data_IF_174287205696
#
_entry.id   IF_174287205696
#
_cell.length_a   1.000
_cell.length_b   1.000
_cell.length_c   1.000
_cell.angle_alpha   90.00
_cell.angle_beta   90.00
_cell.angle_gamma   90.00
#
_symmetry.space_group_name_H-M   'P 1'
#
loop_
_entity.id
_entity.type
_entity.pdbx_description
1 polymer ?
#
# COMPACT_ATOMS: atom_id res chain seq x y z
N UNK A 1 -11.65 -6.28 0.17
CA UNK A 1 -11.53 -6.26 -1.54
C UNK A 1 -10.88 -7.49 -2.16
N UNK A 2 -10.12 -8.20 -1.62
CA UNK A 2 -9.51 -9.11 -1.86
C UNK A 2 -10.43 -10.03 -2.16
N UNK A 3 -11.49 -10.52 -1.02
CA UNK A 3 -12.47 -11.49 -1.43
C UNK A 3 -13.69 -11.59 -2.02
N UNK A 4 -14.02 -10.05 -2.09
CA UNK A 4 -14.76 -9.58 -3.26
C UNK A 4 -14.47 -9.91 -4.57
N UNK A 5 -13.22 -9.79 -5.37
CA UNK A 5 -12.66 -9.93 -6.74
C UNK A 5 -12.10 -11.27 -6.70
N UNK A 6 -12.19 -12.26 -5.61
CA UNK A 6 -12.19 -13.79 -5.43
C UNK A 6 -13.50 -14.64 -5.72
N UNK A 7 -14.41 -13.92 -4.76
CA UNK A 7 -15.75 -14.08 -5.05
C UNK A 7 -16.86 -13.71 -6.12
N UNK A 8 -16.11 -12.55 -7.11
CA UNK A 8 -16.30 -12.11 -8.49
C UNK A 8 -16.31 -13.61 -9.21
N UNK A 9 -15.00 -13.98 -9.00
CA UNK A 9 -14.80 -15.13 -9.76
C UNK A 9 -15.08 -16.45 -9.67
N UNK A 10 -16.88 -16.03 -9.71
CA UNK A 10 -17.52 -17.39 -9.46
C UNK A 10 -16.93 -19.07 -9.64
N UNK A 11 -17.41 -19.53 -8.60
CA UNK A 11 -17.42 -21.12 -8.71
C UNK A 11 -17.76 -21.67 -9.63
N UNK A 12 -17.14 -21.56 -10.92
CA UNK A 12 -17.85 -22.76 -12.00
C UNK A 12 -17.75 -23.91 -11.36
N UNK A 13 -18.41 -24.67 -11.40
CA UNK A 13 -18.40 -26.17 -11.35
C UNK A 13 -18.21 -26.73 -12.68
N UNK A 14 -16.85 -27.50 -12.48
CA UNK A 14 -16.29 -27.87 -14.00
C UNK A 14 -15.37 -27.74 -14.66
N UNK A 15 -14.60 -26.67 -14.17
CA UNK A 15 -13.32 -26.34 -15.13
C UNK A 15 -12.09 -26.89 -13.87
N UNK A 16 -11.40 -27.26 -14.48
CA UNK A 16 -9.87 -28.07 -14.33
C UNK A 16 -9.55 -26.38 -13.82
N UNK A 17 -9.03 -26.15 -12.76
CA UNK A 17 -7.92 -25.37 -12.48
C UNK A 17 -6.82 -25.15 -13.65
N UNK A 18 -6.95 -24.15 -14.16
CA UNK A 18 -5.50 -24.08 -15.03
C UNK A 18 -4.24 -24.16 -14.22
N UNK A 19 -3.72 -25.10 -13.92
CA UNK A 19 -2.60 -25.37 -13.00
C UNK A 19 -1.41 -25.76 -14.19
N UNK A 20 -1.79 -24.55 -15.09
CA UNK A 20 -0.07 -24.33 -15.86
C UNK A 20 0.68 -24.25 -14.90
N UNK A 21 1.55 -24.84 -14.90
CA UNK A 21 3.28 -24.96 -14.25
C UNK A 21 3.63 -23.51 -14.31
N UNK A 22 3.22 -22.83 -15.21
CA UNK A 22 3.68 -21.40 -15.97
C UNK A 22 2.78 -19.88 -15.40
N UNK A 23 1.76 -20.34 -14.46
CA UNK A 23 0.92 -18.31 -13.96
C UNK A 23 1.65 -18.46 -12.76
N UNK A 24 1.80 -17.00 -12.48
CA UNK A 24 2.61 -16.22 -11.68
C UNK A 24 1.80 -15.25 -11.13
N UNK A 25 1.12 -14.98 -9.61
CA UNK A 25 0.17 -13.84 -9.35
C UNK A 25 0.83 -12.76 -8.51
N UNK A 26 0.95 -11.89 -8.79
CA UNK A 26 1.44 -10.62 -8.37
C UNK A 26 0.75 -9.26 -7.97
N UNK A 27 0.94 -9.36 -6.59
CA UNK A 27 -0.70 -7.97 -5.94
C UNK A 27 0.31 -6.91 -6.05
N UNK A 28 -0.26 -5.97 -7.08
CA UNK A 28 0.05 -4.54 -7.19
C UNK A 28 -0.51 -3.71 -6.18
N UNK A 29 -1.20 -3.86 -5.41
CA UNK A 29 -1.99 -3.50 -4.45
C UNK A 29 -0.96 -2.75 -3.43
N UNK A 30 -1.73 -1.22 -2.83
CA UNK A 30 -0.60 -0.85 -1.90
C UNK A 30 -0.52 -1.93 -0.26
N UNK A 31 0.15 -1.63 0.59
CA UNK A 31 0.25 -2.54 1.76
C UNK A 31 1.11 -3.68 1.54
N UNK A 32 1.31 -4.53 2.61
CA UNK A 32 1.77 -5.29 2.85
C UNK A 32 1.36 -6.95 2.97
N UNK A 33 0.32 -6.72 3.52
CA UNK A 33 -0.56 -7.83 3.66
C UNK A 33 -0.73 -8.88 2.12
N UNK A 34 -1.32 -8.37 1.49
CA UNK A 34 -1.98 -8.83 -0.15
C UNK A 34 -1.08 -10.36 -0.58
N UNK A 35 -0.01 -10.44 0.03
CA UNK A 35 0.81 -11.76 -0.57
C UNK A 35 0.22 -13.15 0.04
N UNK A 36 0.60 -12.69 1.41
CA UNK A 36 0.07 -13.92 2.50
C UNK A 36 -1.58 -14.25 2.29
N UNK A 37 -2.67 -13.06 2.49
CA UNK A 37 -3.58 -13.16 2.12
C UNK A 37 -4.08 -13.89 0.60
N UNK A 38 -3.05 -13.66 -0.51
CA UNK A 38 -3.48 -14.51 -1.94
C UNK A 38 -2.91 -16.18 -1.87
N UNK A 39 -1.80 -16.07 -0.54
CA UNK A 39 -1.23 -17.58 -0.24
C UNK A 39 -2.28 -18.56 0.43
N UNK A 40 -3.17 -17.69 0.81
CA UNK A 40 -4.27 -18.67 1.72
C UNK A 40 -5.39 -19.44 0.98
N UNK A 41 -5.78 -18.76 -0.20
CA UNK A 41 -6.35 -18.75 -1.03
C UNK A 41 -5.97 -19.78 -2.50
N UNK A 42 -4.71 -19.58 -2.59
CA UNK A 42 -3.47 -20.23 -4.18
C UNK A 42 -2.27 -20.43 -3.34
N UNK A 43 -1.70 -21.35 -4.42
CA UNK A 43 -1.04 -22.03 -4.72
C UNK A 43 0.56 -20.85 -4.06
N UNK A 44 0.86 -21.23 -2.95
CA UNK A 44 1.74 -20.03 -2.44
C UNK A 44 3.20 -19.56 -3.30
N UNK A 45 3.34 -21.02 -4.06
CA UNK A 45 4.61 -20.89 -5.20
C UNK A 45 4.40 -20.46 -6.07
N UNK A 46 2.82 -20.07 -6.27
CA UNK A 46 2.75 -19.08 -7.79
C UNK A 46 2.37 -17.45 -7.23
N UNK A 47 2.58 -17.43 -5.67
CA UNK A 47 1.74 -15.99 -5.14
C UNK A 47 3.29 -15.01 -4.91
N UNK A 48 4.10 -14.47 -5.65
CA UNK A 48 4.75 -13.09 -5.37
C UNK A 48 4.73 -12.09 -4.24
N UNK A 49 5.67 -11.92 -4.00
CA UNK A 49 5.83 -10.20 -3.45
C UNK A 49 5.73 -9.51 -4.56
N UNK A 50 4.97 -7.90 -4.42
CA UNK A 50 5.21 -7.11 -5.78
C UNK A 50 4.76 -5.76 -4.58
N UNK A 51 5.08 -4.71 -5.85
CA UNK A 51 4.82 -3.55 -5.71
C UNK A 51 5.17 -2.65 -6.75
N UNK A 52 4.25 -1.61 -6.96
CA UNK A 52 3.94 -1.02 -7.94
C UNK A 52 4.16 0.86 -7.42
N UNK A 53 5.23 1.77 -8.10
CA UNK A 53 5.28 2.78 -8.27
C UNK A 53 4.47 3.25 -9.05
N UNK A 54 3.52 4.39 -9.16
CA UNK A 54 2.76 4.95 -10.06
C UNK A 54 2.25 6.03 -9.95
N UNK A 55 1.98 7.36 -10.44
CA UNK A 55 0.94 7.91 -10.25
C UNK A 55 -0.30 7.79 -11.29
N UNK A 56 -1.31 7.20 -11.18
CA UNK A 56 -2.39 7.33 -12.25
C UNK A 56 -3.61 7.23 -11.49
N UNK A 57 -4.51 7.95 -12.16
CA UNK A 57 -6.00 7.95 -11.97
C UNK A 57 -7.29 7.96 -12.86
N UNK A 58 -8.27 7.68 -12.79
CA UNK A 58 -9.41 7.86 -13.55
C UNK A 58 -9.72 9.54 -13.91
N UNK A 59 -9.72 9.38 -15.11
CA UNK A 59 -10.11 10.73 -15.45
C UNK A 59 -11.44 10.70 -15.88
N UNK A 60 -11.88 9.49 -16.46
CA UNK A 60 -13.34 9.48 -16.47
C UNK A 60 -13.57 8.06 -17.17
N UNK A 61 -14.72 7.29 -17.29
CA UNK A 61 -14.98 5.71 -17.92
C UNK A 61 -13.90 5.62 -18.52
N UNK A 62 -13.68 4.60 -18.34
CA UNK A 62 -12.22 3.72 -18.98
C UNK A 62 -11.03 4.49 -19.75
N UNK A 63 -11.13 5.89 -19.11
CA UNK A 63 -10.02 6.79 -19.11
C UNK A 63 -8.93 6.91 -17.68
N UNK A 64 -7.89 6.22 -17.82
CA UNK A 64 -6.94 6.56 -17.09
C UNK A 64 -5.91 7.48 -17.64
N UNK A 65 -5.72 7.83 -17.05
CA UNK A 65 -4.35 9.39 -16.81
C UNK A 65 -3.37 8.52 -15.91
N UNK A 66 -2.05 8.94 -16.77
CA UNK A 66 -0.87 8.37 -15.77
C UNK A 66 -0.39 9.96 -15.37
N UNK A 67 0.59 10.35 -15.11
CA UNK A 67 1.08 11.33 -14.35
C UNK A 67 3.28 10.91 -13.87
N UNK A 68 3.90 12.08 -14.41
CA UNK A 68 4.90 12.29 -13.80
C UNK A 68 5.99 11.10 -14.64
N UNK A 69 6.75 9.94 -13.44
CA UNK A 69 8.23 8.81 -14.27
C UNK A 69 6.80 8.13 -14.70
N UNK A 70 7.87 6.84 -15.84
CA UNK A 70 7.76 5.53 -16.05
C UNK A 70 7.02 4.95 -14.42
N UNK A 71 6.19 3.97 -14.81
CA UNK A 71 5.89 3.00 -13.75
C UNK A 71 6.74 2.17 -13.66
N UNK A 72 7.10 2.00 -12.14
CA UNK A 72 8.55 0.82 -11.59
C UNK A 72 7.69 -0.19 -10.84
N UNK A 73 7.57 -1.48 -11.59
CA UNK A 73 6.97 -2.62 -10.93
C UNK A 73 8.33 -3.24 -10.51
N UNK A 74 8.22 -3.57 -9.00
CA UNK A 74 9.46 -4.63 -8.31
C UNK A 74 8.37 -6.01 -7.45
N UNK A 75 8.74 -7.29 -8.31
CA UNK A 75 8.73 -8.04 -7.66
C UNK A 75 9.68 -9.47 -7.57
N UNK A 76 9.28 -10.10 -6.80
CA UNK A 76 9.96 -11.58 -6.87
C UNK A 76 9.43 -12.59 -5.60
N UNK A 77 9.86 -13.79 -5.51
CA UNK A 77 9.73 -14.72 -4.41
C UNK A 77 9.40 -14.14 -2.95
N UNK A 78 8.81 -14.53 -2.05
CA UNK A 78 8.83 -13.78 -0.69
C UNK A 78 10.00 -14.59 0.09
N UNK A 79 10.53 -15.68 -0.36
CA UNK A 79 11.89 -15.67 0.27
C UNK A 79 13.04 -15.54 -0.58
N UNK A 80 13.22 -14.78 -1.33
CA UNK A 80 13.73 -14.58 -2.65
C UNK A 80 14.89 -15.26 -3.38
N UNK A 81 13.76 -17.13 -3.38
CA UNK A 81 14.62 -17.82 -4.35
C UNK A 81 15.04 -17.61 -6.16
N UNK A 82 15.16 -17.69 -6.48
CA UNK A 82 15.36 -17.37 -7.75
C UNK A 82 14.69 -18.34 -8.78
N UNK A 83 14.18 -18.37 -9.29
CA UNK A 83 12.98 -18.49 -10.56
C UNK A 83 13.11 -17.89 -11.84
N UNK A 84 13.03 -18.77 -12.67
CA UNK A 84 13.24 -18.69 -14.24
C UNK A 84 12.04 -17.81 -14.80
N UNK A 85 10.81 -17.87 -14.41
CA UNK A 85 9.60 -17.64 -15.16
C UNK A 85 9.70 -16.29 -14.46
N UNK A 86 10.31 -15.65 -13.21
CA UNK A 86 10.49 -14.27 -12.72
C UNK A 86 11.80 -13.61 -13.42
N UNK A 87 12.15 -14.21 -13.86
CA UNK A 87 13.12 -13.50 -14.29
C UNK A 87 12.45 -13.49 -16.28
N UNK A 88 11.97 -14.14 -16.90
CA UNK A 88 11.63 -13.95 -18.08
C UNK A 88 10.07 -12.94 -17.89
N UNK A 89 9.70 -13.04 -16.79
CA UNK A 89 8.38 -12.03 -16.54
C UNK A 89 8.69 -10.76 -16.97
N UNK A 90 10.59 -10.25 -15.94
CA UNK A 90 11.16 -8.88 -15.42
C UNK A 90 11.78 -8.62 -17.21
N UNK A 91 12.13 -9.49 -17.79
CA UNK A 91 12.37 -9.04 -19.34
C UNK A 91 11.35 -8.94 -20.44
N UNK A 92 10.37 -9.27 -20.48
CA UNK A 92 8.62 -9.03 -21.02
C UNK A 92 8.63 -7.64 -20.26
N UNK A 93 8.29 -7.52 -19.37
CA UNK A 93 8.15 -5.57 -18.64
C UNK A 93 9.22 -5.02 -19.06
N UNK A 94 10.41 -5.35 -18.80
CA UNK A 94 11.43 -4.05 -19.35
C UNK A 94 11.60 -4.05 -21.06
N UNK A 95 11.05 -5.09 -21.41
CA UNK A 95 10.85 -4.51 -23.45
C UNK A 95 9.24 -4.10 -23.65
N UNK A 96 8.66 -3.63 -23.03
CA UNK A 96 6.94 -2.92 -22.92
C UNK A 96 7.43 -1.28 -22.47
N UNK A 97 7.31 -0.65 -23.57
CA UNK A 97 7.18 0.65 -23.56
C UNK A 97 6.69 1.33 -22.78
N UNK A 98 7.11 2.21 -22.03
CA UNK A 98 6.74 3.24 -20.79
C UNK A 98 6.42 2.70 -18.89
N UNK A 99 7.09 1.31 -19.25
CA UNK A 99 7.21 0.48 -17.74
C UNK A 99 8.56 0.38 -17.31
N UNK A 100 9.21 0.16 -16.35
CA UNK A 100 10.25 -0.45 -16.23
C UNK A 100 9.73 -1.38 -14.72
N UNK A 101 10.68 -2.80 -14.83
CA UNK A 101 10.77 -3.64 -13.81
C UNK A 101 12.08 -4.13 -13.30
N UNK A 102 12.11 -4.27 -12.08
CA UNK A 102 13.49 -5.25 -11.62
C UNK A 102 12.98 -6.56 -10.42
N UNK A 103 13.19 -7.17 -10.43
CA UNK A 103 13.94 -8.18 -9.37
C UNK A 103 14.87 -7.46 -8.22
N UNK A 104 14.40 -7.06 -6.93
CA UNK A 104 15.21 -6.68 -6.05
C UNK A 104 15.75 -7.69 -5.63
N UNK A 105 17.04 -7.52 -4.43
CA UNK A 105 17.58 -8.75 -3.74
C UNK A 105 16.46 -9.26 -2.44
N UNK A 106 15.76 -8.63 -2.13
CA UNK A 106 15.03 -8.92 -0.75
C UNK A 106 13.55 -8.05 -1.47
N UNK A 107 12.65 -9.00 -1.81
CA UNK A 107 11.36 -8.43 -1.93
C UNK A 107 10.41 -8.03 -1.05
N UNK A 108 10.59 -9.02 0.38
CA UNK A 108 10.14 -7.85 1.28
C UNK A 108 10.46 -6.20 2.11
N UNK A 109 11.88 -6.22 1.57
CA UNK A 109 12.35 -5.14 2.13
C UNK A 109 11.88 -4.39 1.23
N UNK A 110 11.77 -4.18 -0.58
CA UNK A 110 11.31 -3.41 -1.23
C UNK A 110 9.88 -3.18 -0.78
N UNK A 111 9.29 -3.75 -0.47
CA UNK A 111 7.46 -3.68 -0.22
C UNK A 111 7.34 -2.87 1.21
N UNK A 112 8.90 -3.48 2.07
CA UNK A 112 7.72 -2.57 3.38
C UNK A 112 8.94 -1.14 3.06
N UNK A 113 9.61 -0.57 2.66
CA UNK A 113 10.51 0.45 1.98
C UNK A 113 9.17 1.46 1.74
N UNK A 114 8.31 0.56 0.45
CA UNK A 114 7.36 1.53 0.11
C UNK A 114 6.27 1.77 1.19
N UNK A 115 6.13 0.73 1.70
CA UNK A 115 4.64 0.83 2.79
C UNK A 115 5.04 2.09 3.88
N UNK A 116 6.84 2.19 4.40
CA UNK A 116 6.91 2.90 5.07
C UNK A 116 7.11 4.44 4.76
N UNK A 117 6.73 4.53 2.85
CA UNK A 117 7.26 6.10 2.71
C UNK A 117 5.25 5.97 2.63
N UNK A 118 4.31 4.97 2.08
CA UNK A 118 3.25 5.69 1.66
C UNK A 118 2.26 6.09 2.90
N UNK A 119 2.20 5.30 4.06
CA UNK A 119 1.08 5.11 5.13
C UNK A 119 1.77 6.03 5.77
N UNK A 120 2.20 6.65 6.92
CA UNK A 120 2.55 7.48 7.58
C UNK A 120 1.75 9.10 6.65
N UNK A 121 2.66 9.03 5.34
CA UNK A 121 2.05 10.33 4.69
C UNK A 121 0.67 10.35 3.92
N UNK A 122 0.20 9.01 3.52
CA UNK A 122 -1.42 9.38 3.92
C UNK A 122 -2.36 9.76 5.46
N UNK A 123 -1.53 9.07 6.23
CA UNK A 123 -2.47 9.39 7.67
C UNK A 123 -2.20 10.10 7.89
N UNK A 124 -1.46 10.89 8.00
CA UNK A 124 -1.04 12.39 8.57
C UNK A 124 -1.62 12.83 7.51
N UNK A 125 -1.46 13.13 6.39
CA UNK A 125 -1.90 14.12 4.83
C UNK A 125 -3.83 13.94 5.20
N UNK A 126 -4.08 12.68 5.33
CA UNK A 126 -5.63 12.71 5.46
C UNK A 126 -6.17 13.24 6.86
N UNK A 127 -5.54 13.30 7.79
CA UNK A 127 -5.58 14.47 9.05
C UNK A 127 -5.72 15.54 9.13
N UNK A 128 -4.65 16.14 8.51
CA UNK A 128 -3.97 17.29 8.62
C UNK A 128 -4.91 17.96 7.41
N UNK A 129 -4.79 17.65 6.10
CA UNK A 129 -5.63 17.77 4.77
C UNK A 129 -4.67 18.27 4.07
N UNK A 130 -3.29 18.48 4.50
CA UNK A 130 -2.23 19.16 4.33
C UNK A 130 -1.43 18.32 2.92
N UNK A 131 -0.72 19.25 1.94
CA UNK A 131 0.33 18.66 0.57
C UNK A 131 1.73 17.85 1.38
N UNK A 132 2.40 16.91 1.38
CA UNK A 132 3.07 16.70 1.73
C UNK A 132 4.70 18.23 1.76
N UNK A 133 4.66 19.13 1.08
CA UNK A 133 5.37 20.27 1.44
C UNK A 133 5.10 20.79 2.56
N UNK A 134 3.93 21.12 2.82
CA UNK A 134 3.38 21.62 4.36
C UNK A 134 3.61 20.36 5.36
N UNK A 135 3.23 19.71 5.56
CA UNK A 135 3.85 18.53 6.37
C UNK A 135 5.64 18.26 7.21
N UNK A 136 6.30 18.88 5.54
CA UNK A 136 7.53 19.00 6.27
C UNK A 136 8.08 20.24 6.51
N UNK A 137 7.59 21.15 5.69
CA UNK A 137 7.79 22.67 6.23
C UNK A 137 7.59 22.70 8.03
N UNK A 138 6.48 22.45 8.14
CA UNK A 138 6.19 22.87 9.65
C UNK A 138 7.12 21.49 10.56
N UNK A 139 7.82 21.87 11.50
CA UNK A 139 8.76 21.35 12.49
C UNK A 139 7.64 19.88 12.79
N UNK A 140 6.39 20.49 14.00
CA UNK A 140 5.64 19.70 14.19
C UNK A 140 4.87 18.49 13.35
N UNK A 141 4.61 19.24 12.30
CA UNK A 141 4.05 17.65 11.20
C UNK A 141 5.45 16.51 10.48
N UNK A 142 6.47 17.30 10.55
CA UNK A 142 7.19 16.42 10.05
C UNK A 142 7.63 15.98 11.13
N UNK A 143 8.08 15.43 12.67
CA UNK A 143 7.96 15.16 13.51
C UNK A 143 7.63 14.17 13.28
N UNK A 144 6.11 14.35 13.46
CA UNK A 144 5.21 12.96 13.49
C UNK A 144 5.31 12.36 12.24
N UNK A 145 5.61 12.77 10.98
CA UNK A 145 5.95 11.81 10.19
C UNK A 145 7.28 11.02 10.42
N UNK A 146 7.84 11.47 10.75
CA UNK A 146 9.17 10.75 11.15
C UNK A 146 9.19 9.75 12.38
N UNK A 147 8.08 10.24 13.14
CA UNK A 147 8.06 8.92 13.99
C UNK A 147 7.09 8.16 13.70
N UNK A 148 6.15 8.26 12.67
CA UNK A 148 4.95 7.59 12.30
C UNK A 148 5.79 6.53 11.50
N UNK A 149 6.68 7.04 10.63
CA UNK A 149 7.57 6.07 9.80
C UNK A 149 8.56 5.45 10.86
N UNK A 150 9.22 5.94 11.73
CA UNK A 150 10.07 5.03 12.92
C UNK A 150 9.06 3.67 13.50
N UNK A 151 7.60 3.71 13.49
CA UNK A 151 6.86 2.89 14.17
C UNK A 151 6.81 1.40 12.95
N UNK A 152 6.64 2.19 11.86
CA UNK A 152 6.75 0.91 10.70
C UNK A 152 8.36 0.16 10.43
N UNK A 153 8.99 1.14 11.08
CA UNK A 153 10.33 0.65 10.93
C UNK A 153 10.49 -0.39 11.71
N UNK A 154 10.01 0.06 12.60
CA UNK A 154 10.44 -0.88 13.87
C UNK A 154 9.41 -2.00 13.99
N UNK A 155 7.97 -2.05 13.42
CA UNK A 155 7.56 -3.34 13.23
C UNK A 155 7.96 -3.99 12.09
N UNK A 156 8.73 -3.41 10.99
CA UNK A 156 8.90 -4.27 10.40
C UNK A 156 10.25 -5.29 10.62
N UNK A 157 11.17 -4.51 11.31
CA UNK A 157 12.49 -5.26 12.40
C UNK A 157 11.86 -6.13 13.01
N UNK A 158 10.96 -5.92 13.95
CA UNK A 158 10.05 -7.03 14.91
C UNK A 158 9.69 -8.09 13.77
N UNK A 159 9.24 -8.14 12.87
CA UNK A 159 8.63 -8.76 12.07
C UNK A 159 9.50 -9.77 11.11
N UNK A 160 11.17 -9.15 11.09
CA UNK A 160 12.58 -9.70 10.94
C UNK A 160 12.34 -9.68 9.46
N UNK A 161 11.63 -8.08 9.18
CA UNK A 161 12.20 -8.24 7.32
C UNK A 161 13.89 -7.07 7.93
N UNK A 162 14.65 -7.50 6.68
CA UNK A 162 16.28 -7.01 7.14
C UNK A 162 16.29 -5.33 6.29
N UNK A 163 15.60 -4.51 7.36
CA UNK A 163 15.29 -3.33 6.61
C UNK A 163 16.40 -2.40 7.04
N UNK A 164 17.13 -1.82 6.75
CA UNK A 164 18.78 -1.04 6.49
C UNK A 164 18.44 0.07 7.70
N UNK A 165 19.25 0.52 8.62
CA UNK A 165 19.42 1.25 9.44
C UNK A 165 19.19 2.49 9.38
N UNK A 166 19.52 2.87 8.17
CA UNK A 166 19.10 4.52 7.96
C UNK A 166 17.74 4.60 6.94
N UNK A 167 16.96 3.49 7.22
CA UNK A 167 15.55 3.45 5.88
C UNK A 167 14.81 4.37 6.17
N UNK A 168 14.12 5.14 7.64
CA UNK A 168 13.76 5.78 7.93
C UNK A 168 13.82 7.43 7.44
N UNK A 169 15.70 7.81 7.56
CA UNK A 169 16.16 8.92 7.30
C UNK A 169 16.54 8.49 5.57
N UNK A 170 16.29 8.00 4.64
CA UNK A 170 15.93 7.59 3.13
C UNK A 170 14.66 7.69 2.84
N UNK A 171 13.49 7.24 3.79
CA UNK A 171 12.26 7.72 3.39
C UNK A 171 12.11 9.06 3.33
N UNK A 172 12.36 9.75 4.81
CA UNK A 172 11.82 11.62 5.03
C UNK A 172 12.21 11.91 3.86
N UNK A 173 13.81 11.63 3.39
CA UNK A 173 15.00 12.43 2.14
C UNK A 173 14.10 12.01 0.84
N UNK A 174 13.15 10.86 0.59
CA UNK A 174 12.41 10.62 0.00
C UNK A 174 11.30 11.39 -0.66
N UNK A 175 10.30 11.79 0.69
CA UNK A 175 9.20 12.63 1.07
C UNK A 175 9.60 14.17 0.03
N UNK A 176 11.14 14.54 0.78
CA UNK A 176 11.37 16.05 0.42
C UNK A 176 11.94 16.11 -1.04
N UNK A 177 11.98 15.25 -1.70
CA UNK A 177 12.09 15.03 -3.19
C UNK A 177 10.62 14.94 -3.89
N UNK A 178 9.75 14.67 -3.47
CA UNK A 178 8.42 14.82 -4.12
C UNK A 178 7.61 16.31 -4.40
N UNK A 179 6.95 16.66 -5.93
CA UNK A 179 6.61 17.97 -5.80
C UNK A 179 5.80 18.61 -4.70
N UNK A 180 6.11 19.54 -3.77
CA UNK A 180 5.48 20.34 -2.33
C UNK A 180 3.82 20.04 -2.38
N UNK A 181 2.97 20.07 -3.13
CA UNK A 181 1.65 20.11 -3.51
C UNK A 181 1.11 18.68 -3.77
N UNK A 182 1.84 17.66 -3.26
CA UNK A 182 1.60 16.50 -3.77
C UNK A 182 0.50 15.91 -3.07
N UNK A 183 -0.70 15.27 -2.74
CA UNK A 183 -1.37 14.60 -1.95
C UNK A 183 -1.28 12.90 -2.85
N UNK A 184 -1.59 12.41 -1.56
CA UNK A 184 -1.85 10.69 -1.74
C UNK A 184 -3.44 10.52 -2.28
N UNK A 185 -3.62 8.74 -2.74
CA UNK A 185 -4.89 8.26 -2.97
C UNK A 185 -5.55 8.31 -2.37
N UNK A 186 -5.03 7.78 -0.77
CA UNK A 186 -5.81 7.78 0.30
C UNK A 186 -6.13 8.72 0.78
N UNK A 187 -5.61 10.23 0.91
CA UNK A 187 -5.99 11.29 1.24
C UNK A 187 -6.83 12.08 0.29
N UNK A 188 -7.13 12.00 -0.74
CA UNK A 188 -7.93 12.66 -1.79
C UNK A 188 -9.00 11.51 -2.06
N UNK A 189 -9.16 10.01 -1.40
CA UNK A 189 -10.43 9.31 -1.14
C UNK A 189 -11.41 9.97 -0.20
N UNK A 190 -10.67 9.60 0.55
CA UNK A 190 -10.79 10.44 2.24
C UNK A 190 -11.81 12.16 2.30
N UNK A 191 -10.76 12.85 1.93
CA UNK A 191 -11.39 14.27 1.29
C UNK A 191 -12.80 14.35 0.32
N UNK A 192 -12.87 13.50 -0.33
CA UNK A 192 -14.06 13.19 -1.37
C UNK A 192 -15.15 12.05 -0.95
N UNK A 193 -15.08 11.78 0.33
CA UNK A 193 -15.79 10.56 0.48
C UNK A 193 -16.02 9.42 0.20
N UNK A 194 -15.51 9.06 -0.58
CA UNK A 194 -14.74 7.79 -1.64
C UNK A 194 -14.46 6.56 -0.27
N UNK A 195 -14.14 5.21 -0.59
CA UNK A 195 -13.71 4.41 0.22
C UNK A 195 -12.10 4.27 -0.19
N UNK A 196 -11.58 4.27 0.81
CA UNK A 196 -10.11 4.20 0.63
C UNK A 196 -9.07 3.40 1.25
N UNK A 197 -7.76 3.25 0.92
CA UNK A 197 -6.81 2.35 1.90
C UNK A 197 -6.24 2.18 3.22
N UNK A 198 -7.53 3.15 3.83
CA UNK A 198 -7.13 3.26 5.50
C UNK A 198 -6.75 1.78 5.99
N UNK A 199 -7.38 0.56 5.82
CA UNK A 199 -7.35 -0.48 6.27
C UNK A 199 -6.52 -1.29 5.29
N UNK A 200 -5.91 -1.12 4.58
CA UNK A 200 -4.60 -1.67 4.18
C UNK A 200 -3.16 -0.73 4.61
N UNK A 201 -3.40 0.43 4.80
CA UNK A 201 -1.83 1.43 4.93
C UNK A 201 -2.78 1.17 6.63
N UNK A 202 -2.90 2.41 7.46
CA UNK A 202 -2.77 2.23 8.92
C UNK A 202 -3.58 1.06 9.51
N UNK A 203 -4.73 0.83 8.97
CA UNK A 203 -4.89 -0.50 9.72
C UNK A 203 -4.51 -1.97 9.56
N UNK A 204 -3.14 -1.79 8.80
CA UNK A 204 -2.47 -2.97 8.31
C UNK A 204 -1.53 -3.05 9.42
N UNK A 205 -1.13 -1.98 9.29
CA UNK A 205 0.68 -1.38 11.15
C UNK A 205 -0.18 -1.58 12.39
N UNK A 206 -1.25 -1.14 12.62
CA UNK A 206 -2.15 -1.80 13.67
C UNK A 206 -2.39 -3.47 13.80
N UNK A 207 -2.61 -3.80 12.91
CA UNK A 207 -3.23 -5.37 12.74
C UNK A 207 -1.27 -6.00 13.27
N UNK A 208 -0.83 -5.65 12.62
CA UNK A 208 0.19 -7.05 12.39
C UNK A 208 1.51 -6.57 13.73
N UNK A 209 1.08 -5.37 13.68
CA UNK A 209 2.07 -4.40 15.75
C UNK A 209 1.66 -5.52 16.61
N UNK A 210 0.03 -5.96 16.52
CA UNK A 210 0.02 -6.46 17.81
C UNK A 210 -0.13 -7.93 17.55
N UNK A 211 0.21 -8.48 16.43
CA UNK A 211 0.79 -10.25 16.34
C UNK A 211 2.57 -10.08 17.05
N UNK A 212 3.50 -8.88 17.35
CA UNK A 212 4.51 -8.84 17.70
C UNK A 212 4.93 -8.37 19.11
N UNK A 213 3.47 -7.34 19.92
CA UNK A 213 3.42 -6.56 21.13
C UNK A 213 3.67 -5.32 20.67
N UNK A 214 4.14 -4.76 19.75
CA UNK A 214 4.28 -3.93 19.39
C UNK A 214 3.34 -2.46 19.84
N UNK A 215 3.82 -1.17 20.21
CA UNK A 215 2.52 -0.19 20.12
C UNK A 215 3.08 0.71 19.19
N UNK A 216 2.25 1.05 18.18
CA UNK A 216 1.80 2.35 17.46
C UNK A 216 1.54 2.83 17.69
N UNK A 217 1.45 3.81 18.56
CA UNK A 217 0.16 5.14 18.73
C UNK A 217 0.21 5.96 17.64
N UNK A 218 1.06 6.85 17.05
CA UNK A 218 0.52 7.25 15.66
C UNK A 218 -0.37 6.60 14.92
N UNK A 219 0.20 5.59 14.03
CA UNK A 219 -0.37 4.77 13.32
C UNK A 219 -1.95 4.62 13.85
N UNK A 220 -1.90 4.24 15.00
CA UNK A 220 -3.43 3.78 15.60
C UNK A 220 -4.28 5.16 15.42
N UNK A 221 -3.30 5.83 15.90
CA UNK A 221 -3.96 7.70 16.25
C UNK A 221 -4.81 7.90 14.54
N UNK A 222 -3.87 7.83 13.43
CA UNK A 222 -4.48 8.14 11.94
C UNK A 222 -5.11 7.18 11.71
N UNK A 223 -5.30 5.72 12.11
CA UNK A 223 -6.63 4.70 11.81
C UNK A 223 -8.04 5.33 12.50
N UNK A 224 -7.82 5.24 13.61
CA UNK A 224 -8.78 5.70 14.47
C UNK A 224 -9.55 7.09 14.36
N UNK A 225 -8.83 8.36 14.27
CA UNK A 225 -9.23 9.53 13.65
C UNK A 225 -9.99 9.63 12.49
N UNK A 226 -9.48 8.32 11.37
CA UNK A 226 -10.02 8.38 9.79
C UNK A 226 -11.11 7.29 9.97
N UNK A 227 -10.93 6.28 10.83
CA UNK A 227 -12.34 5.39 10.79
C UNK A 227 -13.81 5.47 10.28
N UNK A 228 -14.40 6.96 11.02
CA UNK A 228 -15.72 7.00 10.99
C UNK A 228 -15.82 7.80 9.83
N UNK A 229 -15.26 8.61 8.98
CA UNK A 229 -15.04 8.96 7.63
C UNK A 229 -15.04 7.64 6.65
N UNK A 230 -14.26 6.66 6.66
CA UNK A 230 -14.00 5.20 6.07
C UNK A 230 -15.44 4.77 6.36
N UNK A 231 -15.60 4.07 7.23
CA UNK A 231 -17.26 3.79 7.55
C UNK A 231 -18.11 4.13 6.24
N UNK A 232 -18.49 5.61 7.00
CA UNK A 232 -19.41 6.57 6.42
C UNK A 232 -19.24 6.09 4.52
N UNK A 233 -17.82 6.61 4.42
CA UNK A 233 -17.85 6.34 2.65
C UNK A 233 -18.01 4.73 2.02
N UNK A 234 -17.88 3.56 3.00
CA UNK A 234 -18.42 2.38 2.71
C UNK A 234 -19.74 2.21 2.92
N UNK A 235 -20.51 3.09 3.64
CA UNK A 235 -22.33 3.08 3.72
C UNK A 235 -22.58 2.06 5.08
N UNK A 236 -21.41 1.78 5.96
CA UNK A 236 -21.47 1.46 6.95
C UNK A 236 -22.29 2.43 8.18
N UNK A 237 -22.17 3.59 7.81
CA UNK A 237 -22.01 4.62 9.08
C UNK A 237 -22.77 5.69 8.33
N UNK A 238 -24.08 6.45 8.96
CA UNK A 238 -24.03 7.28 8.58
C UNK A 238 -24.63 8.62 9.61
N UNK A 239 -23.76 10.00 9.10
CA UNK A 239 -23.78 11.20 9.83
C UNK A 239 -25.45 11.64 9.62
N UNK A 240 -26.35 11.00 10.52
CA UNK A 240 -27.44 12.16 10.54
C UNK A 240 -27.29 13.36 11.78
N UNK A 241 -27.27 14.65 10.84
CA UNK A 241 -27.65 15.29 12.04
C UNK A 241 -29.26 15.01 12.47
N UNK A 242 -29.10 14.93 14.03
CA UNK A 242 -30.66 14.79 14.31
C UNK A 242 -31.12 16.46 14.06
N UNK A 243 -31.78 15.99 13.25
CA UNK A 243 -33.27 17.51 12.99
C UNK A 243 -33.59 17.92 14.20
N UNK A 244 -33.23 18.85 14.82
CA UNK A 244 -33.34 19.23 16.30
C UNK A 244 -34.73 19.89 15.96
N UNK A 245 -36.00 18.90 16.00
CA UNK A 245 -37.23 19.74 16.15
C UNK A 245 -37.06 20.65 17.52
N UNK A 246 -37.30 21.65 17.32
CA UNK A 246 -37.86 22.63 18.18
C UNK A 246 -39.22 23.48 17.93
#
# INVERSE_FOLDING_TARGET
>A
VLRQILAGAGRRQGHQTDDRPRTLVIPLQNGVEAPYQLAEELDPEIVLGGMCAIVAFLAGPGHIKHSGANPLIRFGHLDNHADPRVNALSEILNHCSGVKSSIPDDVLVAMWQKFMLITPWSGLGAVSRAPIGVLLEQPETRALLTQATEEIYQLGRARNIDLPADSVAKTISTLEGIPPNSTTSMQRDLVRGRPSELDTHNGAVVRLALEVELDTPLNRFFLYSLRSLELRARGALSFNRRSSQR
#
